data_IF_539568926576
#
_entry.id   IF_539568926576
#
_cell.length_a   1.000
_cell.length_b   1.000
_cell.length_c   1.000
_cell.angle_alpha   90.00
_cell.angle_beta   90.00
_cell.angle_gamma   90.00
#
_symmetry.space_group_name_H-M   'P 1'
#
loop_
_entity.id
_entity.type
_entity.pdbx_description
1 polymer ?
#
# COMPACT_ATOMS: atom_id res chain seq x y z
N UNK A 1 -28.05 19.28 23.66
CA UNK A 1 -26.61 20.54 23.74
C UNK A 1 -26.91 22.12 23.05
N UNK A 2 -27.57 22.87 23.53
CA UNK A 2 -25.59 23.72 23.81
C UNK A 2 -25.61 24.66 25.14
N UNK A 3 -24.86 24.88 25.44
CA UNK A 3 -24.07 26.28 26.19
C UNK A 3 -22.54 26.31 25.80
N UNK A 4 -21.73 25.68 25.71
CA UNK A 4 -20.18 25.80 25.18
C UNK A 4 -20.22 24.21 24.02
N UNK A 5 -20.69 23.91 23.25
CA UNK A 5 -20.39 23.06 22.39
C UNK A 5 -19.36 22.82 21.92
N UNK A 6 -17.86 21.77 22.16
CA UNK A 6 -17.16 21.48 21.66
C UNK A 6 -17.07 20.38 21.19
N UNK A 7 -17.73 19.64 19.89
CA UNK A 7 -17.98 18.61 19.55
C UNK A 7 -17.45 18.39 18.06
N UNK A 8 -16.62 17.87 17.45
CA UNK A 8 -16.07 17.42 16.10
C UNK A 8 -16.86 16.23 15.47
N UNK A 9 -17.01 15.97 14.50
CA UNK A 9 -17.87 14.86 13.99
C UNK A 9 -18.09 14.89 12.40
N UNK A 10 -18.52 13.53 12.15
CA UNK A 10 -19.08 13.48 10.73
C UNK A 10 -20.81 13.49 10.82
N UNK A 11 -21.45 14.61 10.28
CA UNK A 11 -23.16 14.43 10.27
C UNK A 11 -23.67 12.83 9.51
N UNK A 12 -24.23 12.22 10.33
CA UNK A 12 -25.07 10.86 9.90
C UNK A 12 -26.41 11.34 9.48
N UNK A 13 -26.45 12.54 10.14
CA UNK A 13 -28.08 13.02 10.16
C UNK A 13 -28.39 14.37 9.74
N UNK A 14 -29.36 15.19 9.13
CA UNK A 14 -29.47 16.68 9.37
C UNK A 14 -30.83 16.64 9.07
N UNK A 15 -31.53 17.26 10.03
CA UNK A 15 -33.17 17.49 9.79
C UNK A 15 -33.52 18.87 9.93
N UNK A 16 -34.41 19.85 9.11
CA UNK A 16 -34.53 21.35 9.10
C UNK A 16 -35.77 21.25 9.46
N UNK A 17 -36.72 20.53 9.29
CA UNK A 17 -37.97 20.78 9.30
C UNK A 17 -38.67 21.61 10.54
N UNK A 18 -37.65 21.49 12.07
CA UNK A 18 -38.28 21.98 13.37
C UNK A 18 -37.26 22.76 13.76
N UNK A 19 -36.10 23.38 13.17
CA UNK A 19 -35.05 24.06 13.12
C UNK A 19 -34.10 23.45 12.64
N UNK A 20 -32.76 23.18 13.29
CA UNK A 20 -31.36 23.07 12.54
C UNK A 20 -31.64 21.29 13.78
N UNK A 21 -31.39 20.41 13.30
CA UNK A 21 -30.70 19.10 14.22
C UNK A 21 -29.81 18.61 13.34
N UNK A 22 -28.83 18.22 14.53
CA UNK A 22 -27.46 17.84 13.24
C UNK A 22 -27.11 16.24 14.39
N UNK A 23 -27.25 15.71 13.70
CA UNK A 23 -26.44 13.92 14.48
C UNK A 23 -25.30 13.71 13.86
N UNK A 24 -24.53 13.89 14.56
CA UNK A 24 -22.52 13.61 14.62
C UNK A 24 -22.32 12.25 14.93
N UNK A 25 -21.95 11.48 14.37
CA UNK A 25 -20.84 10.30 14.89
C UNK A 25 -19.64 10.51 14.76
N UNK A 26 -19.13 10.58 16.30
CA UNK A 26 -18.05 10.59 16.87
C UNK A 26 -17.70 8.89 17.92
N UNK A 27 -16.46 8.54 17.23
CA UNK A 27 -16.20 8.18 18.59
C UNK A 27 -17.19 6.27 18.33
N UNK A 28 -17.70 5.96 17.17
CA UNK A 28 -18.80 4.63 16.85
C UNK A 28 -20.08 5.40 17.66
N UNK A 29 -20.56 6.64 18.56
CA UNK A 29 -21.43 7.12 19.27
C UNK A 29 -22.02 8.84 18.62
N UNK A 30 -23.50 8.31 18.72
CA UNK A 30 -24.34 9.24 17.63
C UNK A 30 -24.67 10.45 18.64
N UNK A 31 -24.19 11.43 18.66
CA UNK A 31 -24.17 12.77 19.36
C UNK A 31 -25.40 13.85 18.47
N UNK A 32 -26.75 13.76 18.93
CA UNK A 32 -27.65 14.71 18.56
C UNK A 32 -27.46 16.58 19.12
N UNK A 33 -27.65 17.06 18.13
CA UNK A 33 -27.54 18.72 18.50
C UNK A 33 -28.29 19.34 17.55
N UNK A 34 -29.29 20.16 18.60
CA UNK A 34 -30.43 20.87 18.33
C UNK A 34 -30.01 22.07 18.50
N UNK A 35 -30.10 23.12 17.32
CA UNK A 35 -30.02 24.40 17.23
C UNK A 35 -31.64 25.39 16.98
N UNK A 36 -31.89 25.98 18.30
CA UNK A 36 -33.03 26.72 18.31
C UNK A 36 -33.41 27.69 17.16
N UNK A 37 -32.09 28.06 16.69
CA UNK A 37 -31.98 28.70 15.54
C UNK A 37 -30.72 28.10 14.80
N UNK A 38 -30.85 27.73 13.13
CA UNK A 38 -29.84 27.48 12.17
C UNK A 38 -28.34 28.81 12.27
N UNK A 39 -27.33 27.88 12.89
CA UNK A 39 -26.20 29.02 12.96
C UNK A 39 -25.79 29.23 11.21
N UNK A 40 -25.54 30.23 11.23
CA UNK A 40 -24.95 30.91 9.99
C UNK A 40 -24.20 30.13 8.71
N UNK A 41 -24.61 29.91 7.75
CA UNK A 41 -23.60 28.78 6.84
C UNK A 41 -24.09 27.56 6.77
N UNK A 42 -24.95 27.08 7.66
CA UNK A 42 -25.21 25.48 7.88
C UNK A 42 -26.16 25.32 6.73
N UNK A 43 -26.81 26.25 6.06
CA UNK A 43 -27.89 25.51 4.57
C UNK A 43 -26.92 24.41 3.87
N UNK A 44 -25.25 24.79 3.78
CA UNK A 44 -24.59 24.19 2.85
C UNK A 44 -24.16 23.16 3.41
N UNK A 45 -24.31 22.39 4.76
CA UNK A 45 -23.81 21.49 5.14
C UNK A 45 -24.60 19.81 4.85
N UNK A 46 -24.28 19.14 4.64
CA UNK A 46 -24.82 17.69 4.12
C UNK A 46 -24.54 16.71 4.41
N UNK A 47 -25.23 15.51 4.90
CA UNK A 47 -24.68 14.39 5.06
C UNK A 47 -23.48 13.68 4.81
N UNK A 48 -22.68 13.48 5.75
CA UNK A 48 -21.27 12.96 5.64
C UNK A 48 -20.87 14.18 5.76
N UNK A 49 -19.77 15.37 5.89
CA UNK A 49 -19.56 16.24 6.06
C UNK A 49 -18.74 16.02 7.70
N UNK A 50 -17.64 16.41 7.67
CA UNK A 50 -16.72 16.57 9.07
C UNK A 50 -17.05 18.05 9.44
N UNK A 51 -17.63 18.09 10.31
CA UNK A 51 -17.87 19.46 10.78
C UNK A 51 -17.42 19.51 12.63
N UNK A 52 -17.11 20.93 13.34
CA UNK A 52 -17.50 21.18 14.57
C UNK A 52 -17.83 22.23 14.76
N UNK A 53 -18.92 21.75 15.27
CA UNK A 53 -20.39 22.64 16.56
C UNK A 53 -19.18 23.43 17.67
N UNK A 54 -19.00 24.68 17.13
CA UNK A 54 -17.69 25.50 17.74
C UNK A 54 -18.91 25.93 19.36
N UNK A 55 -20.03 26.16 18.64
CA UNK A 55 -20.82 27.04 19.91
C UNK A 55 -22.38 26.54 19.34
N UNK A 56 -23.58 27.25 20.53
CA UNK A 56 -24.71 27.17 20.10
C UNK A 56 -25.25 27.62 18.68
N UNK A 57 -24.46 28.86 18.04
CA UNK A 57 -24.69 29.44 17.13
C UNK A 57 -23.54 29.25 15.75
N UNK A 58 -22.52 28.23 15.79
CA UNK A 58 -21.66 28.33 15.36
C UNK A 58 -21.30 26.93 14.81
N UNK A 59 -21.16 26.50 13.29
CA UNK A 59 -20.88 25.58 12.88
C UNK A 59 -19.67 25.26 11.84
N UNK A 60 -18.96 24.98 11.84
CA UNK A 60 -17.75 24.84 11.01
C UNK A 60 -17.28 23.72 10.43
N UNK A 61 -17.61 23.86 8.96
CA UNK A 61 -17.21 22.75 7.96
C UNK A 61 -15.46 22.58 8.09
N UNK A 62 -15.14 21.55 8.60
CA UNK A 62 -13.75 20.95 8.74
C UNK A 62 -13.25 19.84 7.24
N UNK A 63 -14.02 19.58 7.17
CA UNK A 63 -13.91 18.89 5.76
C UNK A 63 -15.24 18.02 4.97
N UNK A 64 -15.52 18.89 3.72
CA UNK A 64 -16.84 18.10 3.34
C UNK A 64 -16.77 16.73 2.80
N UNK A 65 -18.03 16.12 2.63
CA UNK A 65 -18.10 14.71 2.17
C UNK A 65 -17.72 14.84 0.54
N UNK A 66 -16.33 14.84 0.51
CA UNK A 66 -15.63 14.25 -0.67
C UNK A 66 -15.12 13.15 -0.37
N UNK A 67 -15.54 11.85 -0.89
CA UNK A 67 -15.40 10.60 -1.27
C UNK A 67 -13.72 10.68 -1.61
N UNK A 68 -12.88 11.08 -0.85
CA UNK A 68 -11.85 10.37 -1.35
C UNK A 68 -11.64 8.42 -1.16
N UNK A 69 -11.04 8.07 -2.48
CA UNK A 69 -10.57 6.84 -2.12
C UNK A 69 -9.39 6.86 -1.56
N UNK A 70 -8.71 5.30 -0.97
CA UNK A 70 -10.19 4.50 -0.41
C UNK A 70 -10.47 4.69 0.48
N UNK A 71 -12.08 4.43 0.79
CA UNK A 71 -12.79 4.89 2.09
C UNK A 71 -12.08 4.10 3.22
N UNK A 72 -12.05 4.58 4.38
CA UNK A 72 -11.45 4.29 5.95
C UNK A 72 -12.32 4.16 6.93
N UNK A 73 -12.79 3.73 7.58
CA UNK A 73 -13.29 3.68 8.52
C UNK A 73 -12.24 4.16 9.97
N UNK A 74 -12.53 4.68 10.95
CA UNK A 74 -11.47 4.93 12.29
C UNK A 74 -11.77 3.84 12.93
N UNK A 75 -10.66 3.16 12.85
CA UNK A 75 -10.07 2.25 13.58
C UNK A 75 -9.16 2.34 14.67
N UNK A 76 -9.07 2.30 16.34
CA UNK A 76 -7.98 2.91 16.59
C UNK A 76 -6.85 1.84 16.79
N UNK A 77 -7.69 0.97 16.78
CA UNK A 77 -6.77 -0.52 16.97
C UNK A 77 -5.49 -0.54 15.94
N UNK A 78 -6.46 -0.35 14.56
CA UNK A 78 -5.56 -0.92 13.28
C UNK A 78 -4.67 0.28 13.38
N UNK A 79 -4.88 1.79 13.51
CA UNK A 79 -3.91 2.98 13.45
C UNK A 79 -2.87 2.55 14.30
N UNK A 80 -2.97 2.18 16.16
CA UNK A 80 -2.63 1.95 17.25
C UNK A 80 -1.36 0.83 16.11
N UNK A 81 -1.69 -0.56 15.76
CA UNK A 81 -0.71 -1.60 15.14
C UNK A 81 0.05 -0.91 14.21
N UNK A 82 -0.83 0.05 13.50
CA UNK A 82 0.08 0.10 12.07
C UNK A 82 1.30 1.49 12.17
N UNK A 83 1.02 2.53 13.51
CA UNK A 83 2.38 3.14 14.27
C UNK A 83 3.24 2.30 14.45
N UNK A 84 2.96 1.41 15.23
CA UNK A 84 4.11 0.39 16.13
C UNK A 84 4.65 -0.53 15.26
N UNK A 85 4.24 -1.20 13.95
CA UNK A 85 4.55 -1.81 12.64
C UNK A 85 5.52 -1.08 12.16
N UNK A 86 5.06 0.53 11.42
CA UNK A 86 6.46 1.33 11.20
C UNK A 86 7.36 1.71 12.23
N UNK A 87 7.04 1.53 13.47
CA UNK A 87 8.52 2.15 14.52
C UNK A 87 9.29 0.71 14.72
N UNK A 88 8.49 -0.42 15.16
CA UNK A 88 9.31 -1.63 14.89
C UNK A 88 10.01 -2.01 13.60
N UNK A 89 9.60 -1.94 12.22
CA UNK A 89 10.48 -1.25 11.06
C UNK A 89 11.63 -1.05 11.45
N UNK A 90 11.76 0.03 11.11
CA UNK A 90 12.49 1.40 11.72
C UNK A 90 13.93 0.50 12.49
N UNK A 91 13.20 0.61 13.49
CA UNK A 91 13.71 0.41 14.81
C UNK A 91 14.76 -0.88 14.24
N UNK A 92 14.41 -2.14 13.56
CA UNK A 92 15.18 -3.32 12.59
C UNK A 92 15.96 -2.68 12.21
N UNK A 93 15.83 -1.70 11.52
CA UNK A 93 16.88 -1.44 10.11
C UNK A 93 18.03 -0.20 10.81
N UNK A 94 17.45 0.69 11.84
CA UNK A 94 18.49 1.26 12.61
C UNK A 94 19.71 0.55 13.48
N UNK A 95 19.02 -0.25 14.16
CA UNK A 95 19.46 -1.31 14.52
C UNK A 95 20.71 -2.34 13.92
N UNK A 96 20.48 -1.98 13.16
CA UNK A 96 21.82 -3.46 12.14
C UNK A 96 22.52 -2.19 10.95
N UNK A 97 22.59 -1.42 11.18
CA UNK A 97 23.43 -0.07 11.08
C UNK A 97 23.08 0.67 9.41
N UNK A 98 21.46 0.32 9.20
CA UNK A 98 20.96 1.21 7.78
C UNK A 98 20.52 2.55 8.14
N UNK A 99 21.15 3.55 7.26
CA UNK A 99 20.32 4.48 7.21
C UNK A 99 19.15 4.60 6.72
N UNK A 100 18.11 5.49 7.05
CA UNK A 100 16.93 5.72 6.74
C UNK A 100 17.53 6.79 5.40
N UNK A 101 17.08 7.16 4.53
CA UNK A 101 16.95 7.97 3.87
C UNK A 101 16.06 8.45 3.30
N UNK A 102 15.52 9.66 2.18
CA UNK A 102 14.49 10.31 1.59
C UNK A 102 14.73 10.17 0.19
N UNK A 103 13.91 9.97 -0.29
CA UNK A 103 13.88 10.10 -2.11
C UNK A 103 12.85 10.80 -2.78
N UNK A 104 13.09 11.88 -3.81
CA UNK A 104 11.70 12.45 -4.34
C UNK A 104 10.37 11.77 -4.79
N UNK A 105 9.59 11.77 -4.56
CA UNK A 105 8.10 11.90 -4.72
C UNK A 105 7.73 11.79 -6.52
N UNK A 106 8.35 13.20 -6.85
CA UNK A 106 8.32 13.53 -8.42
C UNK A 106 9.23 13.72 -9.32
N UNK A 107 9.53 12.25 -10.02
CA UNK A 107 10.63 12.01 -10.92
C UNK A 107 10.22 11.98 -12.38
N UNK A 108 11.52 12.35 -12.66
CA UNK A 108 11.70 12.56 -14.64
C UNK A 108 11.44 10.72 -14.86
N UNK A 109 11.91 9.64 -14.29
CA UNK A 109 11.63 8.19 -14.67
C UNK A 109 11.57 7.83 -13.47
N UNK A 110 9.71 7.37 -13.36
CA UNK A 110 9.45 6.92 -12.52
C UNK A 110 9.84 5.51 -12.09
N UNK A 111 10.09 4.33 -12.46
CA UNK A 111 10.57 3.16 -12.55
C UNK A 111 11.43 2.62 -13.77
N UNK A 112 11.18 1.55 -13.64
CA UNK A 112 12.08 -0.02 -15.34
C UNK A 112 11.23 -0.77 -15.49
N UNK A 113 10.01 -1.23 -14.71
CA UNK A 113 9.32 -2.22 -14.82
C UNK A 113 8.08 -2.07 -16.17
N UNK A 114 8.38 -2.44 -17.28
CA UNK A 114 7.20 -2.57 -18.61
C UNK A 114 5.78 -2.65 -18.36
N UNK A 115 5.20 -3.09 -17.06
CA UNK A 115 4.16 -3.79 -16.71
C UNK A 115 3.17 -3.06 -15.70
N UNK A 116 4.28 -2.13 -15.44
CA UNK A 116 3.54 -0.79 -14.63
C UNK A 116 3.47 0.36 -15.31
N UNK A 117 1.63 0.54 -15.41
CA UNK A 117 1.28 1.88 -15.56
C UNK A 117 2.14 2.91 -14.60
N UNK A 118 2.11 3.99 -14.97
CA UNK A 118 2.32 5.52 -14.15
C UNK A 118 1.35 6.66 -13.96
N UNK A 119 1.23 6.90 -13.26
CA UNK A 119 0.52 8.19 -13.04
C UNK A 119 1.73 9.76 -13.54
N UNK A 120 1.44 10.39 -14.56
CA UNK A 120 1.88 11.61 -14.52
C UNK A 120 1.09 12.79 -13.89
N UNK A 121 2.55 13.90 -14.09
CA UNK A 121 1.99 15.48 -13.49
C UNK A 121 2.77 16.16 -14.56
N UNK A 122 2.55 17.56 -14.21
CA UNK A 122 3.22 18.75 -14.82
C UNK A 122 3.63 19.67 -14.12
N UNK A 123 4.90 19.68 -14.29
CA UNK A 123 5.21 20.81 -13.28
C UNK A 123 5.85 22.34 -13.81
N UNK A 124 4.96 23.47 -13.29
CA UNK A 124 5.21 24.51 -14.26
C UNK A 124 6.08 25.42 -13.48
N UNK A 125 7.01 25.84 -14.08
CA UNK A 125 7.94 26.93 -13.50
C UNK A 125 7.99 28.19 -14.75
N UNK A 126 7.16 28.96 -14.29
CA UNK A 126 7.16 30.23 -14.91
C UNK A 126 6.36 29.62 -16.08
N UNK A 127 6.79 30.41 -17.34
CA UNK A 127 6.70 29.65 -18.62
C UNK A 127 6.58 28.21 -19.05
N UNK A 128 7.59 27.58 -18.71
CA UNK A 128 8.02 26.53 -18.84
C UNK A 128 7.38 25.57 -18.09
N UNK A 129 6.96 24.26 -19.01
CA UNK A 129 6.49 22.97 -18.15
C UNK A 129 7.20 21.85 -18.17
N UNK A 130 7.41 20.88 -17.47
CA UNK A 130 7.81 19.49 -17.04
C UNK A 130 6.89 18.68 -16.88
N UNK A 131 7.67 17.52 -17.90
CA UNK A 131 6.43 16.27 -17.60
C UNK A 131 7.42 15.21 -16.32
N UNK A 132 6.28 15.28 -15.12
CA UNK A 132 7.05 14.70 -14.45
C UNK A 132 5.95 13.55 -13.55
N UNK A 133 6.79 12.47 -12.88
CA UNK A 133 6.05 10.90 -12.68
C UNK A 133 5.95 10.80 -11.54
N UNK A 134 4.90 10.37 -10.82
CA UNK A 134 5.25 9.79 -9.62
C UNK A 134 6.04 8.29 -9.45
N UNK A 135 7.38 8.10 -8.56
CA UNK A 135 7.35 6.76 -8.80
C UNK A 135 6.64 5.37 -8.34
N UNK A 136 6.66 4.19 -9.16
CA UNK A 136 6.41 2.81 -8.84
C UNK A 136 7.23 2.27 -7.31
N UNK A 137 8.64 2.66 -7.88
CA UNK A 137 9.33 2.01 -6.45
C UNK A 137 10.30 3.56 -6.24
N UNK A 138 10.85 3.63 -4.45
CA UNK A 138 12.47 4.59 -4.50
C UNK A 138 13.76 3.89 -5.49
N UNK A 139 13.78 2.49 -5.98
CA UNK A 139 14.86 1.63 -6.04
C UNK A 139 15.44 2.33 -6.90
N UNK A 140 15.33 3.30 -8.14
CA UNK A 140 16.26 4.24 -8.94
C UNK A 140 16.83 5.12 -7.99
N UNK A 141 16.52 5.79 -7.70
CA UNK A 141 16.99 7.25 -6.22
C UNK A 141 17.72 6.25 -5.13
N UNK A 142 17.42 5.24 -4.36
CA UNK A 142 18.31 4.39 -3.67
C UNK A 142 19.74 4.11 -4.19
N UNK A 143 19.28 3.37 -5.29
CA UNK A 143 20.31 2.88 -6.47
C UNK A 143 21.86 4.29 -6.77
N UNK A 144 21.27 5.33 -6.38
CA UNK A 144 21.95 6.69 -7.04
C UNK A 144 22.57 6.95 -5.52
N UNK A 145 21.76 6.45 -4.83
CA UNK A 145 22.35 6.96 -3.06
C UNK A 145 23.61 5.89 -2.96
N UNK A 146 23.97 5.07 -3.49
CA UNK A 146 24.54 3.86 -3.34
C UNK A 146 25.82 3.94 -3.98
N UNK A 147 25.24 4.86 -5.33
CA UNK A 147 26.45 5.13 -5.97
C UNK A 147 27.00 6.64 -5.64
N UNK A 148 26.48 7.30 -4.74
CA UNK A 148 27.06 8.20 -3.58
C UNK A 148 28.11 7.69 -2.75
N UNK A 149 28.21 6.45 -2.32
CA UNK A 149 29.05 5.99 -1.14
C UNK A 149 28.22 5.31 -0.43
N UNK A 150 26.78 5.44 -0.14
CA UNK A 150 26.16 4.88 1.07
C UNK A 150 26.20 3.67 0.80
N UNK A 151 26.28 2.62 1.67
CA UNK A 151 26.26 1.52 2.21
C UNK A 151 25.58 0.50 2.32
N UNK A 152 24.46 1.07 3.78
CA UNK A 152 23.57 0.11 3.92
C UNK A 152 22.45 1.67 4.45
N UNK A 153 21.46 1.66 3.42
CA UNK A 153 20.83 2.31 3.62
C UNK A 153 19.17 1.58 3.14
N UNK A 154 17.98 2.21 3.42
CA UNK A 154 16.82 1.83 3.91
C UNK A 154 15.94 2.99 3.20
N UNK A 155 14.54 2.86 3.10
CA UNK A 155 13.48 3.71 2.63
C UNK A 155 11.73 3.38 2.83
N UNK A 156 11.41 3.62 3.46
CA UNK A 156 9.49 3.64 3.86
C UNK A 156 9.10 4.92 2.68
N UNK A 157 8.70 4.02 1.66
CA UNK A 157 8.11 5.73 0.74
C UNK A 157 6.80 5.55 -0.01
N UNK A 158 6.24 6.42 -0.32
CA UNK A 158 5.06 6.33 -0.73
C UNK A 158 5.72 5.72 -2.20
N UNK A 159 4.86 5.06 -2.55
CA UNK A 159 4.60 4.41 -4.30
C UNK A 159 3.54 4.39 -4.84
N UNK A 160 3.38 4.72 -6.38
CA UNK A 160 2.16 4.84 -7.40
C UNK A 160 2.24 4.43 -8.47
N UNK A 161 1.25 3.18 -8.36
CA UNK A 161 0.65 2.40 -9.48
C UNK A 161 -0.55 2.81 -10.07
N UNK A 162 -0.54 3.12 -11.58
CA UNK A 162 -1.63 3.67 -12.26
C UNK A 162 -2.64 2.46 -13.01
N UNK A 163 -2.91 1.50 -11.92
CA UNK A 163 -3.77 0.38 -12.69
C UNK A 163 -4.83 0.06 -11.80
N UNK A 164 -4.59 -1.40 -11.65
CA UNK A 164 -5.92 -2.19 -10.94
C UNK A 164 -5.61 -1.62 -9.41
N UNK A 165 -7.51 -1.42 -9.17
CA UNK A 165 -7.61 -1.47 -7.72
C UNK A 165 -8.43 -2.20 -7.48
N UNK A 166 -8.01 -3.06 -6.49
CA UNK A 166 -8.36 -5.05 -5.51
C UNK A 166 -8.29 -4.48 -4.83
N UNK A 167 -8.73 -5.61 -3.42
CA UNK A 167 -8.35 -5.73 -1.98
C UNK A 167 -6.71 -5.80 -1.82
N UNK A 168 -6.01 -5.91 -2.89
CA UNK A 168 -4.25 -5.93 -2.42
C UNK A 168 -3.79 -5.30 -3.24
N UNK A 169 -4.15 -4.51 -3.94
CA UNK A 169 -3.99 -2.93 -4.90
C UNK A 169 -4.80 -1.41 -4.50
N UNK A 170 -3.83 -1.21 -4.27
CA UNK A 170 -4.33 0.50 -4.01
C UNK A 170 -3.28 1.43 -5.00
N UNK A 171 -3.76 2.39 -5.43
CA UNK A 171 -2.76 3.36 -6.32
C UNK A 171 -1.71 4.11 -5.77
N UNK A 172 -2.48 4.35 -3.81
CA UNK A 172 -0.79 4.56 -3.54
C UNK A 172 -0.71 3.81 -2.35
N UNK A 173 0.14 3.19 -2.30
CA UNK A 173 0.84 2.22 -0.90
C UNK A 173 1.97 2.82 -0.17
N UNK A 174 2.25 2.33 0.84
CA UNK A 174 3.38 2.42 1.35
C UNK A 174 4.70 1.37 0.87
N UNK A 175 5.88 1.18 0.52
CA UNK A 175 6.78 0.36 0.20
C UNK A 175 8.22 0.36 1.48
N UNK A 176 8.12 -0.60 1.73
CA UNK A 176 10.20 -0.80 2.51
C UNK A 176 10.71 -1.20 1.13
N UNK A 177 11.52 -0.17 1.19
CA UNK A 177 12.87 -0.94 0.08
C UNK A 177 14.27 -0.32 0.70
N UNK A 178 15.04 -1.51 0.73
CA UNK A 178 16.88 -1.59 1.58
C UNK A 178 17.86 -1.93 0.55
N UNK A 179 18.90 -1.25 0.94
CA UNK A 179 19.98 -1.74 -0.21
C UNK A 179 21.08 -1.97 0.71
N UNK A 180 21.97 -2.83 0.10
CA UNK A 180 23.51 -2.97 1.19
C UNK A 180 23.98 -3.37 -0.20
N UNK A 181 25.66 -2.43 -0.41
CA UNK A 181 26.55 -2.49 -1.10
C UNK A 181 27.22 -3.44 -0.82
N UNK A 182 28.22 -4.02 -1.59
CA UNK A 182 29.26 -5.46 -2.10
C UNK A 182 28.59 -6.56 -1.10
N UNK A 183 27.35 -6.67 -0.95
CA UNK A 183 26.64 -7.75 -0.15
C UNK A 183 25.65 -8.42 -1.76
N UNK A 184 25.25 -9.51 -1.24
CA UNK A 184 24.97 -10.36 -2.20
C UNK A 184 23.39 -11.23 -1.36
N UNK A 185 22.26 -11.93 -2.67
CA UNK A 185 21.46 -12.53 -2.53
C UNK A 185 21.30 -12.91 -1.36
N UNK A 186 21.86 -13.40 -0.49
CA UNK A 186 22.24 -14.51 0.63
C UNK A 186 21.99 -13.20 1.81
N UNK A 187 22.48 -12.58 1.74
CA UNK A 187 22.68 -11.14 2.47
C UNK A 187 21.57 -10.55 3.13
N UNK A 188 20.33 -10.59 1.72
CA UNK A 188 18.93 -10.21 1.49
C UNK A 188 18.10 -10.80 2.15
N UNK A 189 18.24 -12.38 1.95
CA UNK A 189 17.61 -13.22 2.21
C UNK A 189 17.52 -13.63 3.62
N UNK A 190 19.47 -13.33 4.22
CA UNK A 190 19.04 -13.16 5.78
C UNK A 190 18.28 -11.72 6.51
N UNK A 191 18.68 -10.93 5.50
CA UNK A 191 17.54 -9.89 6.28
C UNK A 191 16.33 -9.98 6.27
N UNK A 192 15.71 -11.07 5.44
CA UNK A 192 14.21 -10.98 5.34
C UNK A 192 13.71 -11.86 6.72
N UNK A 193 14.54 -13.29 6.42
CA UNK A 193 14.21 -13.99 7.87
C UNK A 193 14.14 -12.78 8.88
N UNK A 194 15.08 -12.10 9.56
CA UNK A 194 15.59 -11.36 10.91
C UNK A 194 14.67 -10.57 10.87
N UNK A 195 13.99 -9.89 9.99
CA UNK A 195 13.42 -9.19 9.55
C UNK A 195 11.65 -9.79 10.22
N UNK A 196 11.41 -10.64 9.64
CA UNK A 196 10.38 -10.86 9.67
C UNK A 196 10.00 -11.90 11.02
N UNK A 197 10.90 -12.16 11.60
CA UNK A 197 10.81 -12.90 13.19
C UNK A 197 10.86 -11.80 13.75
N UNK A 198 11.94 -10.35 13.64
CA UNK A 198 11.62 -9.39 14.61
C UNK A 198 10.13 -8.77 14.63
N UNK A 199 9.64 -8.68 13.63
CA UNK A 199 8.09 -8.28 13.18
C UNK A 199 7.22 -9.17 13.98
N UNK A 200 7.29 -10.46 13.81
CA UNK A 200 6.61 -11.43 14.29
C UNK A 200 6.51 -11.05 15.90
N UNK A 201 7.92 -10.65 16.79
CA UNK A 201 7.74 -10.39 17.95
C UNK A 201 7.25 -9.16 18.56
N UNK A 202 7.90 -8.62 17.31
CA UNK A 202 7.13 -6.70 17.74
C UNK A 202 5.54 -6.63 18.11
N UNK A 203 4.96 -7.21 17.25
CA UNK A 203 3.31 -7.20 16.69
C UNK A 203 2.74 -8.68 17.75
N UNK A 204 3.77 -9.67 17.84
CA UNK A 204 2.90 -10.49 19.24
C UNK A 204 2.14 -11.63 18.28
N UNK A 205 2.61 -11.72 16.61
CA UNK A 205 2.04 -12.88 15.81
C UNK A 205 3.29 -14.05 15.68
N UNK A 206 2.73 -15.52 15.46
CA UNK A 206 3.77 -16.14 15.69
C UNK A 206 4.80 -16.37 14.25
N UNK A 207 5.86 -16.62 14.78
CA UNK A 207 7.12 -16.18 13.54
C UNK A 207 6.65 -17.75 12.51
N UNK A 208 7.23 -17.41 11.40
CA UNK A 208 7.29 -18.61 10.58
C UNK A 208 8.29 -20.20 10.86
N UNK A 209 7.59 -20.80 11.05
CA UNK A 209 8.51 -22.45 11.78
C UNK A 209 9.41 -22.65 10.64
N UNK A 210 9.44 -22.74 9.40
CA UNK A 210 9.87 -22.84 8.74
C UNK A 210 10.58 -22.12 7.62
N UNK A 211 11.68 -22.21 6.58
CA UNK A 211 12.11 -21.22 5.99
C UNK A 211 12.43 -22.41 4.57
N UNK A 212 11.76 -22.30 3.47
CA UNK A 212 12.14 -23.17 2.66
C UNK A 212 12.38 -22.18 1.31
N UNK A 213 13.29 -23.02 0.21
CA UNK A 213 14.21 -22.69 -0.62
C UNK A 213 13.89 -23.12 -1.55
N UNK A 214 13.45 -22.72 -2.61
CA UNK A 214 12.90 -23.29 -4.00
C UNK A 214 13.58 -22.91 -5.68
N UNK A 215 14.09 -23.22 -6.45
CA UNK A 215 14.08 -22.90 -7.87
C UNK A 215 13.02 -22.34 -8.58
N UNK A 216 12.42 -21.81 -9.38
CA UNK A 216 11.16 -21.85 -10.17
C UNK A 216 11.18 -22.99 -10.68
N UNK A 217 12.35 -23.69 -11.03
CA UNK A 217 12.19 -24.84 -12.35
C UNK A 217 11.48 -26.26 -11.39
N UNK A 218 12.45 -25.96 -9.82
CA UNK A 218 12.02 -27.15 -8.98
C UNK A 218 10.74 -27.16 -8.71
N UNK A 219 10.05 -25.96 -8.78
CA UNK A 219 8.38 -25.36 -8.59
C UNK A 219 7.09 -25.71 -9.73
N UNK A 220 8.06 -25.80 -10.72
CA UNK A 220 7.59 -26.24 -11.93
C UNK A 220 7.50 -28.30 -12.36
N UNK A 221 8.57 -28.27 -11.61
CA UNK A 221 8.68 -29.93 -11.58
C UNK A 221 7.66 -30.42 -10.48
N UNK A 222 7.37 -29.68 -9.74
CA UNK A 222 6.73 -30.74 -8.07
C UNK A 222 5.64 -30.29 -8.66
N UNK A 223 4.61 -29.11 -9.27
CA UNK A 223 3.63 -28.74 -9.14
C UNK A 223 2.77 -28.83 -10.48
N UNK A 224 3.85 -29.20 -11.88
CA UNK A 224 3.13 -29.07 -12.61
C UNK A 224 3.74 -30.20 -13.89
N UNK A 225 4.57 -31.19 -13.25
CA UNK A 225 5.28 -31.96 -13.55
C UNK A 225 6.07 -31.20 -14.91
N UNK A 226 6.74 -30.47 -14.77
CA UNK A 226 6.94 -29.46 -15.87
C UNK A 226 8.66 -29.73 -15.40
N UNK A 227 9.66 -29.96 -16.73
CA UNK A 227 11.24 -29.45 -16.61
C UNK A 227 11.46 -27.95 -17.45
N UNK A 228 11.12 -27.23 -16.33
CA UNK A 228 11.38 -25.57 -16.86
C UNK A 228 12.91 -25.64 -17.42
N UNK A 229 12.88 -25.03 -18.07
CA UNK A 229 14.43 -24.83 -18.55
C UNK A 229 14.44 -23.64 -19.20
N UNK A 230 15.90 -22.69 -19.50
CA UNK A 230 16.17 -21.23 -20.29
C UNK A 230 15.67 -21.86 -21.89
N UNK A 231 16.07 -22.69 -22.29
CA UNK A 231 15.04 -22.81 -23.66
C UNK A 231 13.27 -23.57 -23.43
N UNK A 232 13.21 -23.61 -22.74
CA UNK A 232 11.71 -23.58 -22.89
C UNK A 232 10.57 -22.13 -23.50
N UNK A 233 9.74 -22.66 -24.68
CA UNK A 233 9.23 -22.07 -25.78
C UNK A 233 7.69 -21.50 -25.20
N UNK A 234 7.39 -20.45 -25.52
CA UNK A 234 5.89 -20.25 -25.25
C UNK A 234 5.04 -21.03 -25.78
N UNK A 235 5.33 -22.29 -26.75
CA UNK A 235 4.74 -22.92 -27.55
C UNK A 235 4.71 -24.11 -25.84
N UNK A 236 5.30 -24.65 -25.51
CA UNK A 236 5.22 -25.38 -24.77
C UNK A 236 4.78 -24.81 -23.46
N UNK A 237 5.10 -23.65 -22.97
CA UNK A 237 4.20 -23.41 -21.85
C UNK A 237 2.97 -23.21 -22.34
N UNK A 238 2.14 -22.70 -23.45
CA UNK A 238 0.98 -22.63 -23.89
C UNK A 238 0.57 -24.38 -23.38
N UNK A 239 1.42 -25.47 -24.28
CA UNK A 239 0.37 -26.53 -24.10
C UNK A 239 0.11 -27.07 -22.70
N UNK A 240 1.45 -27.04 -22.03
CA UNK A 240 1.56 -26.94 -20.40
C UNK A 240 -0.26 -26.20 -19.63
N UNK A 241 0.13 -24.89 -20.40
CA UNK A 241 -1.26 -24.13 -19.79
C UNK A 241 -2.88 -25.19 -19.90
N UNK A 242 -2.65 -25.28 -21.41
CA UNK A 242 -4.23 -26.00 -22.05
C UNK A 242 -3.67 -27.35 -20.97
N UNK A 243 -3.29 -28.04 -21.02
CA UNK A 243 -3.01 -29.40 -20.23
C UNK A 243 -3.72 -29.43 -18.91
N UNK A 244 -2.99 -28.41 -18.12
CA UNK A 244 -3.40 -27.72 -16.89
C UNK A 244 -4.83 -27.50 -16.53
N UNK A 245 -5.46 -26.82 -17.69
CA UNK A 245 -6.65 -26.30 -17.42
C UNK A 245 -6.56 -24.53 -16.93
N UNK A 246 -5.25 -24.32 -17.19
CA UNK A 246 -5.53 -22.49 -17.02
C UNK A 246 -5.93 -21.93 -17.91
N UNK A 247 -6.59 -20.82 -17.61
CA UNK A 247 -6.92 -19.33 -18.44
C UNK A 247 -5.90 -18.79 -19.04
N UNK A 248 -5.38 -19.39 -19.93
CA UNK A 248 -4.25 -18.75 -21.04
C UNK A 248 -5.26 -17.54 -22.18
N UNK A 249 -6.20 -17.58 -22.69
CA UNK A 249 -7.30 -16.74 -23.29
C UNK A 249 -6.44 -15.31 -23.60
N UNK A 250 -6.12 -14.94 -22.59
CA UNK A 250 -5.17 -13.29 -22.78
C UNK A 250 -3.50 -13.67 -23.03
N UNK A 251 -3.21 -14.62 -23.02
CA UNK A 251 -1.81 -14.79 -22.98
C UNK A 251 -1.06 -14.92 -24.48
N UNK A 252 -0.31 -13.40 -24.87
CA UNK A 252 0.10 -13.18 -25.82
C UNK A 252 1.65 -13.07 -25.78
N UNK A 253 2.64 -13.51 -24.66
CA UNK A 253 4.02 -13.77 -24.84
C UNK A 253 4.32 -14.79 -24.07
N UNK A 254 5.71 -15.29 -23.82
CA UNK A 254 6.16 -16.23 -23.17
C UNK A 254 6.01 -16.33 -21.33
N UNK A 255 5.88 -14.90 -20.98
CA UNK A 255 5.97 -14.31 -19.39
C UNK A 255 4.05 -14.38 -18.97
N UNK A 256 3.25 -14.45 -19.72
CA UNK A 256 1.69 -14.63 -19.56
C UNK A 256 1.67 -16.00 -19.37
N UNK A 257 1.92 -16.74 -20.19
CA UNK A 257 1.74 -18.12 -20.03
C UNK A 257 2.32 -18.89 -18.81
N UNK A 258 3.30 -18.38 -18.64
CA UNK A 258 4.56 -18.31 -17.10
C UNK A 258 4.06 -18.09 -15.85
N UNK A 259 3.57 -16.78 -15.98
CA UNK A 259 3.16 -16.25 -14.93
C UNK A 259 1.58 -16.88 -14.59
N UNK A 260 0.35 -16.85 -15.41
CA UNK A 260 -0.73 -17.26 -15.54
C UNK A 260 -0.36 -19.21 -14.81
N UNK A 261 0.37 -19.98 -15.47
CA UNK A 261 0.61 -21.34 -14.79
C UNK A 261 1.47 -20.93 -12.98
N UNK A 262 2.18 -20.25 -13.05
CA UNK A 262 2.75 -20.28 -11.83
C UNK A 262 1.73 -19.60 -10.66
N UNK A 263 1.04 -18.69 -10.78
CA UNK A 263 0.32 -18.08 -10.04
C UNK A 263 -1.34 -18.88 -9.84
N UNK A 264 -1.42 -19.74 -10.92
CA UNK A 264 -2.87 -20.72 -10.42
C UNK A 264 -2.47 -21.43 -9.81
N UNK A 265 -1.07 -22.43 -10.20
CA UNK A 265 -0.85 -24.07 -10.25
C UNK A 265 0.24 -23.77 -8.91
N UNK A 266 1.04 -23.15 -8.71
CA UNK A 266 2.10 -23.45 -7.88
C UNK A 266 2.12 -21.94 -6.51
N UNK A 267 2.02 -21.29 -6.86
CA UNK A 267 1.96 -19.97 -6.05
C UNK A 267 0.62 -20.53 -4.59
N UNK A 268 -0.54 -20.43 -5.51
CA UNK A 268 -1.95 -20.66 -4.83
C UNK A 268 -1.39 -21.76 -3.95
N UNK A 269 -0.20 -23.37 -3.85
CA UNK A 269 -0.42 -24.13 -2.96
C UNK A 269 1.36 -23.61 -2.20
N UNK A 270 1.75 -22.55 -2.09
CA UNK A 270 2.25 -22.48 -0.95
C UNK A 270 1.96 -22.42 0.08
N UNK A 271 2.90 -22.55 1.44
CA UNK A 271 2.76 -22.41 2.71
C UNK A 271 2.21 -20.96 2.80
N UNK A 272 1.34 -20.30 3.63
CA UNK A 272 0.72 -19.24 4.22
C UNK A 272 1.15 -18.78 5.54
N UNK A 273 1.71 -19.77 5.93
CA UNK A 273 2.32 -19.98 7.72
C UNK A 273 3.96 -19.73 7.76
N UNK A 274 4.56 -19.92 6.84
CA UNK A 274 5.78 -20.44 6.17
C UNK A 274 6.76 -19.38 5.18
N UNK A 275 8.15 -19.10 5.93
CA UNK A 275 8.96 -18.56 4.56
C UNK A 275 9.23 -19.35 3.43
N UNK A 276 9.07 -18.34 2.23
CA UNK A 276 9.54 -19.26 0.79
C UNK A 276 10.06 -18.47 -0.17
N UNK A 277 11.68 -18.68 -0.09
CA UNK A 277 12.43 -18.12 -0.96
C UNK A 277 12.44 -19.01 -2.32
N UNK A 278 12.23 -18.11 -3.29
CA UNK A 278 12.28 -18.60 -4.97
C UNK A 278 13.08 -18.29 -5.80
N UNK A 279 14.03 -18.72 -5.78
CA UNK A 279 15.63 -18.28 -6.98
C UNK A 279 15.45 -18.86 -8.31
#
# INVERSE_FOLDING_TARGET
MPADARIAGRIFRIDREDGLEIELIRDQKHHTITFEKAPEHSEFLIEGDVIAVVSAQEVVLLAPKLQSLPHRQFNKDILSKWSHYLEALRGFFKSNGFLEVRTPSLVVCPGTEPSLDVFSTELKVGSRKEKLFLPTSPELHLKKTLALGAEKIFEIAPCYRNGEITERHQPEFLMLEWYRAYDNLKSIQHDVISLVENMAQALQVPAPKKVHRYSVAELFKIHCGFNLTPQTTAAELKTLGEKLGVDISHAESIDDYFFLIFMEKIESKLPHDELVFVD
#
